data_IF_103494374026
#
_entry.id   IF_103494374026
#
_cell.length_a   1.000
_cell.length_b   1.000
_cell.length_c   1.000
_cell.angle_alpha   90.00
_cell.angle_beta   90.00
_cell.angle_gamma   90.00
#
_symmetry.space_group_name_H-M   'P 1'
#
loop_
_entity.id
_entity.type
_entity.pdbx_description
1 polymer ?
#
# COMPACT_ATOMS: atom_id res chain seq x y z
N UNK A 1 -51.23 -49.76 32.58
CA UNK A 1 -50.80 -49.55 31.15
C UNK A 1 -51.65 -48.33 30.86
N UNK A 2 -50.84 -47.71 29.29
CA UNK A 2 -51.31 -46.77 29.31
C UNK A 2 -50.74 -45.22 29.60
N UNK A 3 -49.34 -45.19 30.04
CA UNK A 3 -48.38 -44.58 28.52
C UNK A 3 -49.15 -42.54 28.12
N UNK A 4 -48.19 -41.71 28.40
CA UNK A 4 -48.31 -40.53 28.54
C UNK A 4 -48.04 -40.02 27.35
N UNK A 5 -48.20 -38.60 26.99
CA UNK A 5 -47.44 -37.71 25.26
C UNK A 5 -47.47 -36.00 26.35
N UNK A 6 -46.81 -35.71 27.68
CA UNK A 6 -46.98 -34.77 27.47
C UNK A 6 -45.69 -33.87 27.66
N UNK A 7 -44.76 -34.83 26.70
CA UNK A 7 -43.04 -34.49 26.59
C UNK A 7 -42.71 -33.85 25.34
N UNK A 8 -43.52 -33.78 24.72
CA UNK A 8 -43.68 -33.58 23.25
C UNK A 8 -43.25 -31.88 23.06
N UNK A 9 -43.73 -30.69 23.77
CA UNK A 9 -43.66 -30.03 23.68
C UNK A 9 -42.65 -28.37 23.93
N UNK A 10 -42.14 -29.06 25.12
CA UNK A 10 -41.02 -28.47 25.10
C UNK A 10 -39.41 -28.56 24.93
N UNK A 11 -39.46 -29.77 23.83
CA UNK A 11 -38.19 -29.81 23.23
C UNK A 11 -38.12 -28.93 21.76
N UNK A 12 -38.92 -28.62 21.26
CA UNK A 12 -39.19 -27.55 20.08
C UNK A 12 -38.94 -26.05 20.63
N UNK A 13 -39.60 -25.84 21.73
CA UNK A 13 -39.06 -24.36 22.26
C UNK A 13 -37.41 -24.48 22.61
N UNK A 14 -36.53 -25.30 23.18
CA UNK A 14 -35.20 -25.39 22.67
C UNK A 14 -34.21 -25.37 22.21
N UNK A 15 -34.65 -25.25 21.20
CA UNK A 15 -33.56 -25.48 19.90
C UNK A 15 -33.86 -24.09 19.04
N UNK A 16 -34.80 -23.06 19.09
CA UNK A 16 -34.70 -22.16 18.73
C UNK A 16 -33.99 -20.67 18.92
N UNK A 17 -33.11 -20.94 20.40
CA UNK A 17 -32.41 -19.86 21.07
C UNK A 17 -31.17 -20.13 20.79
N UNK A 18 -30.55 -21.01 19.87
CA UNK A 18 -28.69 -21.31 19.44
C UNK A 18 -28.40 -21.03 18.72
N UNK A 19 -29.56 -20.33 17.31
CA UNK A 19 -29.01 -19.98 16.45
C UNK A 19 -28.74 -18.34 15.76
N UNK A 20 -28.35 -17.65 16.77
CA UNK A 20 -28.77 -16.01 16.66
C UNK A 20 -27.11 -15.24 17.52
N UNK A 21 -26.04 -16.09 17.58
CA UNK A 21 -25.35 -15.06 18.48
C UNK A 21 -23.99 -15.28 17.50
N UNK A 22 -24.16 -15.34 16.05
CA UNK A 22 -22.83 -15.56 15.17
C UNK A 22 -22.42 -14.50 14.61
N UNK A 23 -22.90 -13.17 14.46
CA UNK A 23 -22.82 -11.65 14.21
C UNK A 23 -22.52 -10.38 14.65
N UNK A 24 -21.05 -10.96 15.41
CA UNK A 24 -19.98 -10.47 15.98
C UNK A 24 -19.05 -10.99 16.50
N UNK A 25 -18.32 -11.27 15.22
CA UNK A 25 -16.53 -12.02 16.05
C UNK A 25 -16.23 -10.64 15.68
N UNK A 26 -15.40 -10.06 16.98
CA UNK A 26 -14.65 -8.26 17.33
C UNK A 26 -13.81 -8.67 15.58
N UNK A 27 -13.52 -7.94 15.05
CA UNK A 27 -12.38 -7.46 14.26
C UNK A 27 -11.37 -8.16 15.13
N UNK A 28 -10.73 -9.22 14.68
CA UNK A 28 -9.48 -9.44 15.36
C UNK A 28 -8.49 -8.70 14.78
N UNK A 29 -8.06 -7.31 15.64
CA UNK A 29 -7.45 -6.73 15.58
C UNK A 29 -5.95 -7.98 15.20
N UNK A 30 -5.52 -8.09 14.66
CA UNK A 30 -3.93 -8.67 14.19
C UNK A 30 -3.19 -7.69 14.78
N UNK A 31 -2.41 -8.67 15.69
CA UNK A 31 -1.20 -7.84 16.09
C UNK A 31 -0.23 -6.80 15.26
N UNK A 32 0.27 -5.38 15.72
CA UNK A 32 0.86 -4.89 15.02
C UNK A 32 1.78 -5.75 14.55
N UNK A 33 2.68 -6.46 14.95
CA UNK A 33 3.48 -7.28 14.52
C UNK A 33 3.29 -8.31 12.96
N UNK A 34 2.02 -8.73 13.30
CA UNK A 34 1.42 -9.74 12.36
C UNK A 34 0.91 -8.87 10.77
N UNK A 35 0.82 -7.60 11.53
CA UNK A 35 0.19 -6.61 10.11
C UNK A 35 1.60 -6.27 9.33
N UNK A 36 2.65 -5.85 10.30
CA UNK A 36 3.83 -5.25 9.27
C UNK A 36 5.01 -6.58 8.71
N UNK A 37 4.25 -8.13 9.29
CA UNK A 37 5.03 -9.42 8.24
C UNK A 37 3.72 -9.86 7.16
N UNK A 38 2.69 -8.93 7.37
CA UNK A 38 2.31 -9.04 5.71
C UNK A 38 2.30 -7.95 4.82
N UNK A 39 2.89 -7.00 5.30
CA UNK A 39 3.68 -5.97 4.02
C UNK A 39 4.92 -6.35 3.87
N UNK A 40 5.97 -6.85 4.58
CA UNK A 40 6.89 -7.57 4.13
C UNK A 40 7.03 -8.75 3.82
N UNK A 41 6.14 -9.54 3.52
CA UNK A 41 5.79 -10.64 3.00
C UNK A 41 5.43 -10.47 1.34
N UNK A 42 4.70 -9.12 1.41
CA UNK A 42 4.13 -8.71 -0.06
C UNK A 42 4.98 -8.09 -1.04
N UNK A 43 6.00 -7.40 0.21
CA UNK A 43 7.25 -6.34 -0.77
C UNK A 43 8.53 -7.90 -1.24
N UNK A 44 8.31 -8.66 -0.45
CA UNK A 44 9.11 -10.15 -1.21
C UNK A 44 8.38 -10.58 -2.48
N UNK A 45 7.38 -10.64 -1.98
CA UNK A 45 6.65 -11.20 -3.57
C UNK A 45 6.55 -10.07 -4.13
N UNK A 46 6.41 -9.12 -4.50
CA UNK A 46 7.17 -8.13 -5.75
C UNK A 46 8.71 -8.20 -5.49
N UNK A 47 9.43 -8.18 -5.36
CA UNK A 47 10.60 -8.77 -5.46
C UNK A 47 10.85 -9.94 -6.33
N UNK A 48 10.15 -11.10 -6.33
CA UNK A 48 10.05 -12.17 -7.31
C UNK A 48 8.72 -11.59 -8.46
N UNK A 49 8.12 -10.68 -8.48
CA UNK A 49 7.21 -10.54 -9.79
C UNK A 49 5.74 -11.11 -9.55
N UNK A 50 5.94 -11.62 -8.29
CA UNK A 50 4.42 -12.39 -7.51
C UNK A 50 3.26 -11.34 -7.32
N UNK A 51 2.62 -10.74 -8.01
CA UNK A 51 1.49 -9.11 -8.22
C UNK A 51 0.44 -10.00 -7.09
N UNK A 52 0.03 -10.81 -7.85
CA UNK A 52 -0.97 -11.79 -7.37
C UNK A 52 -1.03 -12.09 -5.63
N UNK A 53 0.52 -12.60 -5.54
CA UNK A 53 0.22 -12.81 -4.06
C UNK A 53 0.54 -11.64 -3.14
N UNK A 54 1.26 -10.63 -3.78
CA UNK A 54 1.50 -9.18 -3.13
C UNK A 54 0.05 -8.97 -2.89
N UNK A 55 -0.37 -8.73 -3.47
CA UNK A 55 -2.49 -8.11 -3.52
C UNK A 55 -2.83 -9.00 -2.55
N UNK A 56 -2.47 -10.27 -2.41
CA UNK A 56 -3.28 -10.86 -1.38
C UNK A 56 -2.88 -10.56 0.50
N UNK A 57 -1.86 -10.33 0.36
CA UNK A 57 -1.41 -10.06 1.18
C UNK A 57 -1.16 -8.54 1.67
N UNK A 58 -1.44 -7.97 0.80
CA UNK A 58 -1.60 -5.95 1.37
C UNK A 58 -3.43 -5.94 1.46
N UNK A 59 -4.22 -7.06 1.10
CA UNK A 59 -5.43 -6.54 0.97
C UNK A 59 -5.97 -7.37 2.36
N UNK A 60 -4.98 -7.73 3.13
CA UNK A 60 -5.17 -9.19 4.24
C UNK A 60 -5.09 -7.45 5.45
N UNK A 61 -3.82 -6.79 4.74
CA UNK A 61 -3.00 -5.77 5.71
C UNK A 61 -4.15 -4.94 6.07
N UNK A 62 -4.76 -4.22 4.93
CA UNK A 62 -5.69 -3.10 5.14
C UNK A 62 -6.84 -4.03 5.64
N UNK A 63 -7.33 -5.07 5.55
CA UNK A 63 -7.96 -5.42 6.44
C UNK A 63 -8.58 -5.63 7.90
N UNK A 64 -6.96 -5.88 8.46
CA UNK A 64 -6.43 -5.62 9.53
C UNK A 64 -5.96 -4.38 10.40
N UNK A 65 -7.08 -3.10 9.06
CA UNK A 65 -6.90 -1.91 9.64
C UNK A 65 -5.30 -1.12 9.31
N UNK A 66 -4.77 -1.74 8.36
CA UNK A 66 -3.65 -0.68 7.66
C UNK A 66 -4.40 0.32 6.81
N UNK A 67 -4.06 1.90 7.17
CA UNK A 67 -4.48 2.51 6.57
C UNK A 67 -4.11 2.56 4.74
N UNK A 68 -4.84 3.20 4.04
CA UNK A 68 -4.76 3.05 2.47
C UNK A 68 -2.91 3.38 2.15
N UNK A 69 -3.07 4.76 2.61
CA UNK A 69 -1.23 5.46 2.19
C UNK A 69 -0.36 4.71 2.65
N UNK A 70 -0.27 3.95 3.54
CA UNK A 70 1.21 2.67 3.83
C UNK A 70 1.40 1.65 3.04
N UNK A 71 0.16 0.94 2.31
CA UNK A 71 0.19 0.32 1.37
C UNK A 71 -0.15 0.46 -0.38
N UNK A 72 -0.74 1.88 -0.15
CA UNK A 72 -0.79 2.27 -1.72
C UNK A 72 0.82 2.25 -2.71
N UNK A 73 1.65 1.95 -2.27
CA UNK A 73 2.87 1.89 -3.04
C UNK A 73 3.06 0.73 -3.75
N UNK A 74 3.02 -0.48 -2.72
CA UNK A 74 2.87 -1.75 -3.14
C UNK A 74 2.16 -2.36 -4.00
N UNK A 75 0.14 -1.53 -3.37
CA UNK A 75 -0.86 -2.32 -3.97
C UNK A 75 -0.66 -2.00 -5.38
N UNK A 76 -0.08 -0.47 -5.80
CA UNK A 76 -0.23 -0.29 -6.77
C UNK A 76 0.48 -0.58 -8.24
N UNK A 77 2.07 -1.23 -7.17
CA UNK A 77 2.80 -2.28 -8.51
C UNK A 77 2.36 -3.59 -8.43
N UNK A 78 1.97 -4.15 -7.65
CA UNK A 78 1.33 -5.58 -7.54
C UNK A 78 0.10 -5.78 -8.60
N UNK A 79 -0.91 -4.44 -8.85
CA UNK A 79 -1.65 -4.26 -9.91
C UNK A 79 -1.04 -3.97 -11.01
N UNK A 80 0.38 -3.35 -11.25
CA UNK A 80 1.25 -2.79 -12.42
C UNK A 80 1.31 -3.86 -13.13
N UNK A 81 2.34 -5.35 -12.05
CA UNK A 81 2.45 -6.08 -12.71
C UNK A 81 1.58 -7.15 -13.19
N UNK A 82 0.27 -7.18 -12.27
CA UNK A 82 -0.52 -7.89 -13.37
C UNK A 82 -0.92 -7.43 -14.22
N UNK A 83 -1.08 -6.35 -14.88
CA UNK A 83 -1.57 -5.78 -15.84
C UNK A 83 -2.61 -4.65 -15.87
N UNK A 84 -3.34 -4.45 -14.10
CA UNK A 84 -4.37 -4.11 -14.09
C UNK A 84 -4.46 -2.51 -13.59
N UNK A 85 -4.09 -1.94 -14.85
CA UNK A 85 -4.20 0.12 -15.02
C UNK A 85 -4.98 0.45 -13.80
N UNK A 86 -6.33 0.05 -14.39
CA UNK A 86 -7.00 1.13 -13.73
C UNK A 86 -7.38 0.62 -12.25
N UNK A 87 -7.12 -0.19 -12.08
CA UNK A 87 -6.88 -0.71 -10.52
C UNK A 87 -5.72 0.25 -9.63
N UNK A 88 -4.63 -0.06 -10.44
CA UNK A 88 -3.49 0.44 -10.20
C UNK A 88 -3.55 2.13 -10.12
N UNK A 89 -4.37 2.82 -10.46
CA UNK A 89 -4.80 3.95 -10.98
C UNK A 89 -5.81 4.58 -9.71
N UNK A 90 -6.47 3.57 -8.80
CA UNK A 90 -7.25 3.87 -8.04
C UNK A 90 -6.48 3.97 -6.87
N UNK A 91 -5.03 3.53 -6.88
CA UNK A 91 -4.66 3.12 -5.70
C UNK A 91 -3.17 4.29 -5.93
N UNK A 92 -3.02 4.57 -7.04
CA UNK A 92 -1.21 5.61 -7.27
C UNK A 92 -1.97 6.91 -7.66
N UNK A 93 -3.04 6.89 -8.22
CA UNK A 93 -3.88 8.44 -8.38
C UNK A 93 -3.40 9.21 -7.81
N UNK A 94 -4.39 9.45 -6.44
CA UNK A 94 -4.19 10.46 -5.35
C UNK A 94 -2.77 11.14 -4.46
N UNK A 95 -1.89 10.13 -5.15
CA UNK A 95 0.10 10.29 -4.86
C UNK A 95 -0.33 10.28 -3.51
N UNK A 96 -0.89 9.65 -2.90
CA UNK A 96 -0.60 9.70 -1.01
C UNK A 96 0.14 8.25 -0.40
N UNK A 97 0.72 8.48 0.04
CA UNK A 97 1.82 7.21 0.31
C UNK A 97 2.42 7.49 1.23
N UNK A 98 2.53 6.59 2.55
CA UNK A 98 3.33 7.00 3.54
C UNK A 98 5.04 7.29 3.80
N UNK A 99 5.19 7.58 5.15
CA UNK A 99 6.56 8.32 4.98
C UNK A 99 7.53 6.86 4.67
N UNK A 100 8.50 7.09 3.53
CA UNK A 100 9.67 5.88 3.58
C UNK A 100 8.81 5.22 2.46
N UNK A 101 7.61 5.55 1.73
CA UNK A 101 7.20 4.86 0.31
C UNK A 101 7.11 5.80 -0.54
N UNK A 102 7.15 7.02 -0.24
CA UNK A 102 6.77 8.08 -1.47
C UNK A 102 7.65 8.06 -2.57
N UNK A 103 8.71 7.79 -2.71
CA UNK A 103 10.14 7.64 -3.80
C UNK A 103 9.08 6.26 -4.60
N UNK A 104 9.10 5.04 -3.89
CA UNK A 104 8.48 4.23 -4.57
C UNK A 104 6.99 4.09 -5.36
N UNK A 105 6.12 4.73 -4.36
CA UNK A 105 4.90 5.19 -4.94
C UNK A 105 4.99 6.16 -5.81
N UNK A 106 5.27 7.44 -6.08
CA UNK A 106 6.34 7.95 -7.13
C UNK A 106 6.64 7.57 -8.51
N UNK A 107 7.11 6.59 -8.03
CA UNK A 107 7.73 5.72 -9.61
C UNK A 107 7.09 4.73 -9.64
N UNK A 108 6.06 4.30 -9.59
CA UNK A 108 4.47 3.43 -9.91
C UNK A 108 3.48 4.18 -10.85
N UNK A 109 3.62 5.25 -9.93
CA UNK A 109 2.46 6.51 -10.47
C UNK A 109 3.05 6.94 -11.74
N UNK A 110 4.73 7.00 -11.58
CA UNK A 110 4.99 7.63 -12.90
C UNK A 110 5.11 6.74 -14.25
N UNK A 111 4.88 5.18 -13.57
CA UNK A 111 5.25 3.99 -14.74
C UNK A 111 4.05 4.02 -14.94
N UNK A 112 2.73 3.98 -14.53
CA UNK A 112 1.43 4.11 -15.05
C UNK A 112 1.35 4.99 -15.99
N UNK A 113 1.34 6.20 -15.33
CA UNK A 113 1.39 7.24 -16.38
C UNK A 113 1.97 6.99 -17.88
N UNK A 114 3.46 5.93 -18.26
CA UNK A 114 3.84 6.16 -18.79
C UNK A 114 3.09 4.59 -19.77
N UNK A 115 2.91 4.02 -19.17
CA UNK A 115 1.75 2.86 -19.58
C UNK A 115 0.08 3.13 -20.48
N UNK A 116 0.14 4.17 -20.12
CA UNK A 116 -1.01 4.92 -20.47
C UNK A 116 -0.76 6.47 -21.85
N UNK A 117 0.53 6.21 -22.02
CA UNK A 117 0.76 7.31 -23.05
C UNK A 117 0.65 8.72 -22.18
N UNK A 118 0.39 8.94 -21.07
CA UNK A 118 0.36 10.28 -20.35
C UNK A 118 2.12 10.88 -20.05
N UNK A 119 2.35 10.89 -20.90
CA UNK A 119 4.24 11.08 -20.97
C UNK A 119 4.47 12.44 -20.15
N UNK A 120 3.66 13.63 -20.11
CA UNK A 120 3.99 15.03 -18.97
C UNK A 120 3.34 14.49 -17.69
N UNK A 121 2.98 13.59 -17.43
CA UNK A 121 1.96 13.60 -16.18
C UNK A 121 3.52 12.33 -15.45
N UNK A 122 3.85 11.30 -16.46
CA UNK A 122 5.08 10.37 -16.19
C UNK A 122 6.24 11.06 -15.31
N UNK A 123 6.57 12.40 -16.39
CA UNK A 123 7.65 13.00 -16.04
C UNK A 123 7.84 13.53 -14.74
N UNK A 124 6.44 14.35 -14.60
CA UNK A 124 6.26 14.88 -13.42
C UNK A 124 6.36 14.63 -12.12
N UNK A 125 5.69 12.98 -12.07
CA UNK A 125 6.26 11.79 -10.92
C UNK A 125 7.05 11.68 -11.12
N UNK A 126 7.77 10.83 -11.70
CA UNK A 126 9.59 10.73 -11.61
C UNK A 126 10.25 11.92 -11.10
N UNK A 127 10.00 13.09 -11.82
CA UNK A 127 11.18 14.27 -11.21
C UNK A 127 10.67 14.43 -9.44
N UNK A 128 9.20 14.53 -9.08
CA UNK A 128 8.74 14.29 -7.53
C UNK A 128 9.81 13.44 -6.71
N UNK A 129 10.19 12.15 -7.73
CA UNK A 129 10.43 11.01 -6.99
C UNK A 129 11.69 11.41 -6.82
N UNK A 130 12.45 11.68 -7.94
CA UNK A 130 13.96 12.33 -7.59
C UNK A 130 14.39 13.21 -6.69
N UNK A 131 13.70 14.44 -6.79
CA UNK A 131 13.72 15.36 -5.61
C UNK A 131 13.50 14.99 -3.94
N UNK A 132 12.47 13.49 -3.61
CA UNK A 132 12.91 13.11 -2.42
C UNK A 132 13.90 11.99 -2.06
N UNK A 133 14.98 12.05 -3.07
CA UNK A 133 15.72 11.10 -3.17
C UNK A 133 17.05 11.56 -3.78
N UNK A 134 17.83 12.77 -3.71
CA UNK A 134 18.82 13.43 -4.69
C UNK A 134 20.35 12.38 -4.37
N UNK A 135 20.08 11.88 -3.27
CA UNK A 135 21.47 10.85 -2.96
C UNK A 135 21.59 10.08 -4.31
N UNK A 136 20.82 9.43 -4.38
CA UNK A 136 20.62 8.31 -5.81
C UNK A 136 21.25 8.91 -7.03
N UNK A 137 20.83 9.70 -7.41
CA UNK A 137 21.30 10.49 -8.91
C UNK A 137 22.10 11.40 -9.01
N UNK A 138 22.66 12.25 -7.61
CA UNK A 138 22.80 13.44 -7.72
C UNK A 138 24.28 13.87 -6.54
N UNK A 139 25.64 13.02 -7.37
CA UNK A 139 26.64 13.71 -7.21
C UNK A 139 26.90 13.93 -8.38
N UNK A 140 26.52 14.38 -9.62
CA UNK A 140 26.89 15.23 -10.75
C UNK A 140 25.80 15.94 -11.20
N UNK A 141 25.36 17.21 -10.54
CA UNK A 141 25.15 18.20 -11.14
C UNK A 141 24.77 19.56 -10.05
N UNK A 142 25.87 20.50 -10.30
CA UNK A 142 26.26 22.02 -10.11
C UNK A 142 25.03 22.69 -9.18
N UNK A 143 25.53 22.03 -7.52
CA UNK A 143 25.86 23.37 -6.52
C UNK A 143 26.91 24.24 -6.86
N UNK A 144 26.15 25.47 -7.15
CA UNK A 144 26.76 26.66 -7.96
C UNK A 144 27.52 27.13 -6.43
N UNK A 145 29.15 26.94 -6.63
CA UNK A 145 29.64 27.80 -5.66
C UNK A 145 30.25 28.76 -5.92
N UNK A 146 29.42 30.07 -5.08
CA UNK A 146 30.50 31.20 -5.54
C UNK A 146 31.86 31.07 -5.79
N UNK A 147 32.26 31.53 -6.63
CA UNK A 147 33.52 31.79 -6.33
C UNK A 147 34.29 33.04 -5.55
N UNK A 148 34.93 32.44 -5.02
CA UNK A 148 35.57 33.41 -4.28
C UNK A 148 36.81 34.46 -4.37
N UNK A 149 36.40 34.85 -5.99
CA UNK A 149 37.55 35.37 -6.81
C UNK A 149 37.01 36.68 -6.90
N UNK A 150 37.38 37.37 -5.50
CA UNK A 150 37.50 38.82 -5.43
C UNK A 150 38.30 39.55 -4.60
N UNK A 151 39.25 38.74 -3.75
CA UNK A 151 40.74 39.20 -3.16
C UNK A 151 41.89 39.17 -4.30
N UNK A 152 42.17 40.14 -4.44
CA UNK A 152 43.56 40.57 -4.74
C UNK A 152 43.44 42.05 -5.77
N UNK A 153 43.91 42.95 -5.42
CA UNK A 153 44.66 43.79 -5.28
C UNK A 153 44.51 44.85 -6.80
N UNK A 154 44.23 46.15 -6.53
CA UNK A 154 44.87 47.24 -6.81
C UNK A 154 45.37 48.08 -5.14
N UNK A 155 46.57 48.27 -4.94
CA UNK A 155 47.68 48.79 -5.38
C UNK A 155 46.93 50.27 -5.92
N UNK A 156 46.91 51.02 -4.91
CA UNK A 156 47.64 52.44 -4.35
C UNK A 156 47.83 53.09 -3.43
#
# INVERSE_FOLDING_TARGET
MSFTPERRRRVTAALALLALVALAAPARTEAPAAVGQLIAAARRDLAKGDGIGAEVRLRRAVAAGVGRPEVAAEMGQALLEQGDRDKAREWLGPAAFAPGDEVNGLRMLGFLERLEGNWAAAASAYDRALKLNPRRYGRSGAAARPSQSGRARARR
#
